data_IF_986628045063
#
_entry.id   IF_986628045063
#
_cell.length_a   1.000
_cell.length_b   1.000
_cell.length_c   1.000
_cell.angle_alpha   90.00
_cell.angle_beta   90.00
_cell.angle_gamma   90.00
#
_symmetry.space_group_name_H-M   'P 1'
#
loop_
_entity.id
_entity.type
_entity.pdbx_description
1 polymer ?
#
# COMPACT_ATOMS: atom_id res chain seq x y z
N UNK A 1 -14.64 12.12 -21.05
CA UNK A 1 -13.13 11.01 -20.60
C UNK A 1 -13.44 9.83 -19.91
N UNK A 2 -12.82 8.65 -20.43
CA UNK A 2 -13.63 7.62 -19.95
C UNK A 2 -12.37 7.52 -19.04
N UNK A 3 -12.58 7.02 -17.37
CA UNK A 3 -11.92 6.12 -16.54
C UNK A 3 -11.75 5.13 -16.70
N UNK A 4 -10.74 4.30 -16.21
CA UNK A 4 -10.71 3.07 -16.33
C UNK A 4 -12.37 2.14 -15.37
N UNK A 5 -12.71 1.33 -15.65
CA UNK A 5 -13.99 0.93 -14.82
C UNK A 5 -12.91 -0.77 -14.14
N UNK A 6 -12.61 -0.60 -12.61
CA UNK A 6 -11.95 -2.13 -12.47
C UNK A 6 -13.22 -2.74 -11.85
N UNK A 7 -13.17 -4.17 -11.93
CA UNK A 7 -14.23 -4.96 -11.64
C UNK A 7 -13.54 -5.85 -10.27
N UNK A 8 -14.33 -6.57 -9.63
CA UNK A 8 -14.28 -7.01 -8.73
C UNK A 8 -13.57 -8.30 -9.19
N UNK A 9 -12.42 -9.47 -8.05
CA UNK A 9 -11.95 -10.52 -8.72
C UNK A 9 -11.22 -10.56 -10.17
N UNK A 10 -11.43 -9.32 -10.85
CA UNK A 10 -10.23 -9.28 -12.20
C UNK A 10 -8.72 -8.74 -12.12
N UNK A 11 -8.45 -9.17 -12.40
CA UNK A 11 -6.29 -9.12 -12.44
C UNK A 11 -6.27 -7.80 -13.57
N UNK A 12 -5.20 -6.75 -12.90
CA UNK A 12 -5.08 -5.55 -13.91
C UNK A 12 -3.54 -5.36 -13.09
N UNK A 13 -2.96 -4.70 -14.57
CA UNK A 13 -1.60 -4.62 -14.94
C UNK A 13 -1.33 -3.13 -14.39
N UNK A 14 -0.92 -2.76 -13.17
CA UNK A 14 -0.59 -0.76 -12.85
C UNK A 14 0.44 -0.86 -13.38
N UNK A 15 1.10 0.10 -13.80
CA UNK A 15 2.58 0.25 -14.29
C UNK A 15 2.39 2.16 -14.35
N UNK A 16 3.96 2.27 -13.55
CA UNK A 16 3.96 3.39 -13.38
C UNK A 16 5.30 4.07 -13.63
N UNK A 17 5.80 5.31 -14.12
CA UNK A 17 6.92 6.09 -14.06
C UNK A 17 7.04 7.32 -13.79
N UNK A 18 8.95 7.26 -13.03
CA UNK A 18 9.13 8.48 -12.54
C UNK A 18 9.11 9.82 -13.72
N UNK A 19 8.47 10.68 -13.26
CA UNK A 19 8.78 12.04 -13.99
C UNK A 19 9.78 12.23 -14.80
N UNK A 20 9.65 12.87 -16.44
CA UNK A 20 10.91 12.87 -16.62
C UNK A 20 12.06 11.59 -16.80
N UNK A 21 11.25 10.55 -16.62
CA UNK A 21 12.01 9.49 -16.15
C UNK A 21 12.95 9.37 -15.23
N UNK A 22 12.65 10.33 -14.32
CA UNK A 22 13.90 10.18 -13.27
C UNK A 22 12.91 9.26 -12.30
N UNK A 23 14.50 8.82 -11.42
CA UNK A 23 14.43 7.42 -10.39
C UNK A 23 13.54 7.84 -9.45
N UNK A 24 12.80 6.89 -9.49
CA UNK A 24 11.29 6.54 -8.23
C UNK A 24 12.39 6.17 -6.71
N UNK A 25 13.23 5.18 -7.40
CA UNK A 25 13.75 4.26 -6.09
C UNK A 25 15.46 4.53 -6.28
N UNK A 26 16.26 5.33 -4.95
CA UNK A 26 17.65 5.95 -5.10
C UNK A 26 18.02 5.00 -4.38
N UNK A 27 17.74 3.91 -3.36
CA UNK A 27 18.40 3.53 -2.89
C UNK A 27 18.23 2.55 -2.38
N UNK A 28 18.51 1.18 -1.26
CA UNK A 28 17.69 0.48 -0.77
C UNK A 28 16.49 0.35 -0.02
N UNK A 29 16.62 1.60 1.01
CA UNK A 29 15.52 1.81 1.87
C UNK A 29 14.34 2.63 1.02
N UNK A 30 14.22 3.38 -0.45
CA UNK A 30 12.99 3.81 -1.04
C UNK A 30 12.46 2.53 -1.43
N UNK A 31 13.48 0.79 -1.68
CA UNK A 31 12.52 -0.28 -2.00
C UNK A 31 11.79 -0.62 -1.10
N UNK A 32 12.47 -1.03 0.05
CA UNK A 32 11.57 -1.67 1.69
C UNK A 32 10.69 -0.50 1.83
N UNK A 33 10.60 1.04 1.49
CA UNK A 33 9.53 1.73 1.63
C UNK A 33 8.19 2.00 0.53
N UNK A 34 8.54 1.37 -0.51
CA UNK A 34 7.60 0.88 -1.54
C UNK A 34 7.22 -0.45 -1.22
N UNK A 35 7.58 -1.10 -0.85
CA UNK A 35 6.83 -2.90 -0.38
C UNK A 35 6.24 -2.61 0.98
N UNK A 36 7.04 -1.59 2.09
CA UNK A 36 6.04 -1.90 3.30
C UNK A 36 5.03 -0.74 3.19
N UNK A 37 4.76 -0.21 2.07
CA UNK A 37 3.64 1.10 1.81
C UNK A 37 2.32 -0.15 1.23
N UNK A 38 2.80 -0.54 -0.04
CA UNK A 38 2.14 -1.90 -0.50
C UNK A 38 1.33 -2.62 0.54
N UNK A 39 1.94 -2.80 1.53
CA UNK A 39 1.36 -3.58 2.73
C UNK A 39 0.59 -2.52 3.58
N UNK A 40 0.97 -1.65 4.18
CA UNK A 40 0.53 -1.06 5.31
C UNK A 40 -0.87 -0.14 4.04
N UNK A 41 -0.94 0.26 3.17
CA UNK A 41 -1.88 1.26 2.67
C UNK A 41 -3.03 -0.21 2.00
N UNK A 42 -2.66 -1.25 1.84
CA UNK A 42 -3.56 -2.09 1.16
C UNK A 42 -4.90 -2.64 2.11
N UNK A 43 -5.56 -1.45 2.72
CA UNK A 43 -6.81 -1.59 3.58
C UNK A 43 -7.94 -0.78 2.85
N UNK A 44 -8.70 -0.71 3.77
CA UNK A 44 -10.15 0.21 3.29
C UNK A 44 -9.76 1.44 4.51
N UNK A 45 -9.47 0.88 5.68
CA UNK A 45 -9.11 2.11 6.62
C UNK A 45 -8.40 3.04 6.13
N UNK A 46 -9.09 4.42 6.47
CA UNK A 46 -7.67 5.48 5.91
C UNK A 46 -6.37 5.41 6.61
N UNK A 47 -5.69 6.02 5.70
CA UNK A 47 -4.27 5.98 6.34
C UNK A 47 -3.59 6.88 7.41
N UNK A 48 -4.89 7.61 8.03
CA UNK A 48 -4.83 8.34 9.53
C UNK A 48 -5.35 7.15 10.48
N UNK A 49 -6.40 6.27 10.07
CA UNK A 49 -6.65 5.38 10.93
C UNK A 49 -5.50 4.76 11.51
N UNK A 50 -4.83 3.90 9.94
CA UNK A 50 -4.10 3.17 9.83
C UNK A 50 -2.72 3.54 10.71
N UNK A 51 -2.40 4.99 10.76
CA UNK A 51 -1.34 5.72 11.46
C UNK A 51 -1.59 5.34 13.35
N UNK A 52 -2.88 5.74 13.36
CA UNK A 52 -3.16 5.91 14.99
C UNK A 52 -3.51 4.13 15.80
N UNK A 53 -3.91 3.22 14.27
CA UNK A 53 -3.72 1.67 15.02
C UNK A 53 -2.45 1.23 15.26
N UNK A 54 -1.41 2.28 14.77
CA UNK A 54 0.12 1.48 14.57
C UNK A 54 0.48 2.26 15.50
N UNK A 55 0.15 3.12 16.55
CA UNK A 55 0.84 3.80 17.42
C UNK A 55 0.09 3.26 19.02
N UNK A 56 -1.17 2.80 18.76
CA UNK A 56 -2.06 1.96 19.70
C UNK A 56 -1.31 0.67 19.76
N UNK A 57 -1.22 0.04 18.65
CA UNK A 57 0.00 -0.85 18.32
C UNK A 57 1.66 -1.07 19.07
N UNK A 58 2.29 0.03 18.92
CA UNK A 58 3.41 0.39 19.77
C UNK A 58 3.40 0.55 21.38
N UNK A 59 2.16 0.71 21.71
CA UNK A 59 1.57 1.11 22.89
C UNK A 59 1.13 -0.41 23.87
N UNK A 60 1.18 -1.07 22.90
CA UNK A 60 0.74 -2.72 23.72
C UNK A 60 2.39 -3.66 23.44
N UNK A 61 3.13 -3.36 22.85
CA UNK A 61 4.61 -3.90 22.37
C UNK A 61 5.59 -3.69 23.58
N UNK A 62 5.35 -2.36 24.51
CA UNK A 62 5.59 -2.18 25.38
C UNK A 62 5.34 -2.74 27.20
N UNK A 63 3.96 -3.13 26.89
CA UNK A 63 3.17 -4.34 27.75
C UNK A 63 3.38 -5.61 27.33
N UNK A 64 4.56 -6.64 27.52
CA UNK A 64 4.25 -7.48 26.88
C UNK A 64 3.51 -8.77 27.58
N UNK A 65 2.35 -8.32 28.33
CA UNK A 65 0.99 -9.48 28.58
C UNK A 65 -0.26 -9.36 27.86
N UNK A 66 -0.07 -8.20 26.78
CA UNK A 66 -0.68 -8.15 25.37
C UNK A 66 -0.19 -8.29 24.18
N UNK A 67 1.33 -8.64 24.06
CA UNK A 67 1.14 -9.35 22.78
C UNK A 67 0.64 -9.74 22.20
N UNK A 68 -0.25 -10.53 22.46
CA UNK A 68 -1.18 -11.26 21.84
C UNK A 68 -2.37 -11.19 21.29
N UNK A 69 -2.48 -9.67 21.28
CA UNK A 69 -3.64 -8.97 20.84
C UNK A 69 -3.32 -8.05 19.82
N UNK A 70 -2.23 -7.91 19.23
CA UNK A 70 -1.84 -6.81 18.61
C UNK A 70 -2.13 -6.70 16.67
N UNK A 71 -3.02 -8.00 16.71
CA UNK A 71 -3.28 -7.87 15.41
C UNK A 71 -5.09 -8.11 15.43
N UNK A 72 -5.31 -8.82 16.58
CA UNK A 72 -6.77 -8.26 16.78
C UNK A 72 -7.20 -6.60 16.76
N UNK A 73 -6.57 -5.66 17.22
CA UNK A 73 -6.58 -4.43 16.57
C UNK A 73 -6.81 -3.98 15.56
N UNK A 74 -6.33 -5.12 14.46
CA UNK A 74 -5.99 -4.68 12.73
C UNK A 74 -6.00 -5.69 12.51
N UNK A 75 -8.16 -5.60 12.20
CA UNK A 75 -8.15 -6.68 11.03
C UNK A 75 -8.19 -5.81 9.66
N UNK A 76 -7.58 -6.30 8.96
CA UNK A 76 -7.19 -5.90 7.47
C UNK A 76 -8.64 -6.26 6.63
N UNK A 77 -9.14 -5.51 6.11
CA UNK A 77 -10.00 -5.59 4.71
C UNK A 77 -9.38 -5.01 3.47
N UNK A 78 -8.44 -5.90 2.80
CA UNK A 78 -7.89 -5.79 1.84
C UNK A 78 -8.66 -5.04 0.74
N UNK A 79 -8.32 -4.42 -0.12
CA UNK A 79 -8.66 -3.84 -1.48
C UNK A 79 -8.46 -4.44 -2.58
N UNK A 80 -6.89 -5.12 -2.81
CA UNK A 80 -6.65 -5.89 -3.66
C UNK A 80 -5.67 -6.90 -3.32
N UNK A 81 -5.67 -8.06 -4.12
CA UNK A 81 -4.46 -8.94 -3.61
C UNK A 81 -3.37 -8.76 -4.36
N UNK A 82 -2.00 -8.23 -4.49
CA UNK A 82 -1.04 -8.17 -5.15
C UNK A 82 -0.46 -9.44 -5.43
N UNK A 83 -0.88 -9.62 -6.52
CA UNK A 83 0.23 -10.78 -7.18
C UNK A 83 1.42 -11.18 -7.51
N UNK A 84 1.81 -9.81 -8.03
CA UNK A 84 3.58 -9.67 -8.12
C UNK A 84 3.86 -8.26 -8.49
N UNK A 85 5.27 -8.09 -8.25
CA UNK A 85 5.15 -6.81 -8.12
C UNK A 85 6.70 -6.69 -9.06
N UNK A 86 7.20 -5.71 -9.98
CA UNK A 86 8.44 -5.52 -10.59
C UNK A 86 9.26 -4.17 -10.05
N UNK A 87 10.27 -4.04 -9.14
CA UNK A 87 10.52 -2.26 -8.60
C UNK A 87 12.17 -2.48 -9.79
N UNK A 88 11.63 -1.19 -10.62
CA UNK A 88 12.75 -1.06 -11.43
C UNK A 88 13.44 0.31 -10.95
N UNK A 89 14.78 0.81 -11.15
CA UNK A 89 15.17 2.24 -10.26
C UNK A 89 13.95 3.62 -11.24
N UNK A 90 13.58 3.76 -12.54
CA UNK A 90 12.57 4.45 -12.39
C UNK A 90 11.47 4.18 -12.84
N UNK A 91 10.73 3.17 -12.79
CA UNK A 91 9.20 2.84 -12.78
C UNK A 91 8.93 1.22 -12.36
N UNK A 92 8.10 1.58 -11.81
CA UNK A 92 7.18 0.04 -11.37
C UNK A 92 6.24 -1.08 -11.91
N UNK A 93 5.55 -2.06 -11.95
CA UNK A 93 5.04 -2.72 -12.27
C UNK A 93 4.34 -3.48 -11.20
N UNK A 94 2.78 -3.53 -11.47
CA UNK A 94 2.04 -4.49 -10.09
C UNK A 94 1.13 -5.20 -10.95
N UNK A 95 0.80 -6.57 -10.17
CA UNK A 95 -0.21 -7.71 -11.13
C UNK A 95 -0.82 -7.11 -9.93
N UNK A 96 -2.19 -6.58 -9.78
CA UNK A 96 -3.22 -6.76 -8.61
C UNK A 96 -4.51 -7.11 -8.86
N UNK A 97 -5.39 -8.11 -8.11
CA UNK A 97 -6.36 -8.49 -8.58
C UNK A 97 -7.18 -7.37 -7.46
N UNK A 98 -8.36 -7.00 -7.78
CA UNK A 98 -9.56 -6.01 -6.96
C UNK A 98 -10.63 -7.40 -6.18
N UNK A 99 -10.41 -6.83 -5.03
CA UNK A 99 -11.11 -7.41 -3.50
C UNK A 99 -12.83 -6.96 -3.79
N UNK A 100 -12.44 -5.62 -3.41
CA UNK A 100 -13.53 -5.19 -3.26
C UNK A 100 -13.43 -3.69 -4.23
N UNK A 101 -15.29 -3.14 -4.25
CA UNK A 101 -15.81 -1.92 -5.09
C UNK A 101 -14.77 -0.95 -5.17
N UNK A 102 -14.13 -0.68 -5.84
CA UNK A 102 -13.08 0.60 -6.25
C UNK A 102 -11.85 0.43 -5.31
N UNK A 103 -11.48 -0.51 -5.27
CA UNK A 103 -10.00 -1.35 -4.33
C UNK A 103 -8.56 -0.82 -5.23
N UNK A 104 -9.03 -0.82 -6.56
CA UNK A 104 -7.47 -1.00 -7.15
C UNK A 104 -7.31 0.88 -6.98
N UNK A 105 -8.56 1.46 -7.48
CA UNK A 105 -8.54 2.87 -7.29
C UNK A 105 -7.83 3.36 -6.08
N UNK A 106 -9.01 3.11 -4.70
CA UNK A 106 -8.55 3.82 -3.23
C UNK A 106 -7.16 3.26 -3.18
N UNK A 107 -6.82 1.46 -3.17
CA UNK A 107 -5.48 1.43 -2.77
C UNK A 107 -3.86 2.07 -3.99
N UNK A 108 -4.66 2.83 -5.04
CA UNK A 108 -3.35 3.26 -6.09
C UNK A 108 -3.54 4.91 -5.36
N UNK A 109 -4.55 5.71 -4.97
CA UNK A 109 -4.61 6.94 -4.53
C UNK A 109 -3.73 6.87 -2.66
N UNK A 110 -3.74 5.83 -1.76
CA UNK A 110 -3.11 5.87 -0.50
C UNK A 110 -1.79 5.61 -0.50
N UNK A 111 -1.53 4.57 -1.48
CA UNK A 111 -0.39 4.21 -1.70
C UNK A 111 0.70 5.57 -2.53
N UNK A 112 0.17 5.95 -3.64
CA UNK A 112 0.71 6.98 -3.91
C UNK A 112 1.28 8.32 -3.15
N UNK A 113 -0.17 8.72 -2.67
CA UNK A 113 -0.07 9.30 -1.37
C UNK A 113 1.17 9.24 -0.70
N UNK A 114 0.92 7.99 0.05
CA UNK A 114 2.13 8.13 1.28
C UNK A 114 3.34 7.78 0.60
N UNK A 115 3.50 7.33 -0.63
CA UNK A 115 4.84 7.19 -0.59
C UNK A 115 5.60 8.33 -1.71
N UNK A 116 4.81 9.59 -2.12
CA UNK A 116 5.09 10.65 -2.15
C UNK A 116 5.32 11.59 -1.11
N UNK A 117 4.78 11.16 -0.15
CA UNK A 117 5.21 11.89 1.49
C UNK A 117 6.47 11.25 2.05
N UNK A 118 6.58 10.02 1.90
CA UNK A 118 8.22 9.85 2.10
C UNK A 118 9.41 10.81 1.20
N UNK A 119 9.57 11.00 0.20
CA UNK A 119 10.11 11.41 -0.54
C UNK A 119 10.32 12.77 -0.29
N UNK A 120 9.38 13.35 -0.01
CA UNK A 120 9.49 15.37 0.59
C UNK A 120 9.52 15.19 1.93
#
# INVERSE_FOLDING_TARGET
MNKPIFTNNEFYHIYNRGVEKRDVFIDKDDYFRFIHDMFEFNDEESAQNIYYKRQALKSYEVQPRKISQPHELRKRKLLVEIIAYCLMPNHFHLLLRQKREYGVVKFMQKFGTGYTMYFN
#
